data_IF_925465117604
#
_entry.id   IF_925465117604
#
_cell.length_a   1.000
_cell.length_b   1.000
_cell.length_c   1.000
_cell.angle_alpha   90.00
_cell.angle_beta   90.00
_cell.angle_gamma   90.00
#
_symmetry.space_group_name_H-M   'P 1'
#
loop_
_entity.id
_entity.type
_entity.pdbx_description
1 polymer ?
#
# COMPACT_ATOMS: atom_id res chain seq x y z
N UNK A 1 45.81 10.60 -31.48
CA UNK A 1 45.09 11.64 -31.21
C UNK A 1 44.15 10.97 -30.13
N UNK A 2 44.25 10.75 -28.65
CA UNK A 2 43.03 9.83 -27.82
C UNK A 2 41.86 10.73 -27.58
N UNK A 3 40.83 10.02 -27.75
CA UNK A 3 39.55 10.50 -27.20
C UNK A 3 39.49 10.96 -25.82
N UNK A 4 39.18 12.24 -25.59
CA UNK A 4 39.09 12.82 -24.18
C UNK A 4 37.85 12.72 -23.80
N UNK A 5 37.23 11.55 -22.75
CA UNK A 5 36.30 11.49 -22.39
C UNK A 5 35.82 12.23 -21.53
N UNK A 6 35.03 12.96 -21.74
CA UNK A 6 34.38 14.35 -21.13
C UNK A 6 33.41 13.78 -19.49
N UNK A 7 33.89 13.34 -18.81
CA UNK A 7 33.34 13.07 -17.33
C UNK A 7 32.18 14.06 -17.30
N UNK A 8 30.78 13.63 -17.79
CA UNK A 8 29.46 14.56 -17.31
C UNK A 8 29.41 14.53 -15.86
N UNK A 9 29.70 16.11 -15.83
CA UNK A 9 29.27 16.20 -14.34
C UNK A 9 28.04 16.12 -13.64
N UNK A 10 27.91 15.31 -12.65
CA UNK A 10 26.36 14.16 -12.26
C UNK A 10 25.58 16.18 -11.85
N UNK A 11 25.05 17.09 -12.45
CA UNK A 11 24.22 17.88 -11.56
C UNK A 11 23.64 17.08 -10.59
N UNK A 12 24.23 17.95 -9.10
CA UNK A 12 23.24 17.49 -8.06
C UNK A 12 21.98 17.78 -7.60
N UNK A 13 20.77 17.24 -7.96
CA UNK A 13 19.19 17.46 -7.97
C UNK A 13 18.99 16.67 -6.34
N UNK A 14 18.31 17.98 -5.54
CA UNK A 14 18.13 17.48 -4.55
C UNK A 14 17.41 16.81 -4.07
N UNK A 15 15.96 16.80 -5.02
CA UNK A 15 14.82 16.31 -5.16
C UNK A 15 15.30 14.94 -5.38
N UNK A 16 15.91 14.79 -6.19
CA UNK A 16 16.45 13.26 -6.83
C UNK A 16 17.35 12.52 -5.67
N UNK A 17 18.05 13.69 -4.98
CA UNK A 17 18.75 12.57 -3.84
C UNK A 17 17.47 11.93 -2.24
N UNK A 18 16.66 13.49 -2.18
CA UNK A 18 15.91 12.62 -0.95
C UNK A 18 15.18 11.34 -1.75
N UNK A 19 14.74 11.43 -2.77
CA UNK A 19 13.41 10.49 -3.14
C UNK A 19 14.04 9.35 -3.34
N UNK A 20 15.59 9.25 -3.57
CA UNK A 20 16.42 8.11 -3.21
C UNK A 20 16.76 7.56 -2.29
N UNK A 21 16.90 8.12 -1.09
CA UNK A 21 16.92 8.06 0.35
C UNK A 21 16.11 7.35 0.66
N UNK A 22 15.01 7.66 0.78
CA UNK A 22 13.29 7.52 0.97
C UNK A 22 13.02 5.81 0.21
N UNK A 23 13.36 5.83 -1.35
CA UNK A 23 13.49 4.53 -1.74
C UNK A 23 14.11 3.48 -1.22
N UNK A 24 15.35 3.77 -1.28
CA UNK A 24 16.78 2.70 -0.36
C UNK A 24 15.90 2.43 0.70
N UNK A 25 15.33 3.40 1.63
CA UNK A 25 15.07 3.19 3.16
C UNK A 25 14.00 2.10 3.06
N UNK A 26 12.84 2.40 2.44
CA UNK A 26 11.46 1.69 1.78
C UNK A 26 11.88 0.61 2.25
N UNK A 27 12.84 0.13 0.77
CA UNK A 27 13.12 -1.30 0.42
C UNK A 27 13.36 -1.87 1.38
N UNK A 28 14.93 -1.57 2.13
CA UNK A 28 15.36 -1.89 3.19
C UNK A 28 14.71 -2.80 4.45
N UNK A 29 13.64 -1.47 4.63
CA UNK A 29 12.87 -1.44 6.25
C UNK A 29 11.51 -2.55 5.64
N UNK A 30 11.08 -2.74 4.52
CA UNK A 30 10.67 -4.14 3.43
C UNK A 30 11.37 -5.64 3.61
N UNK A 31 12.67 -5.23 3.38
CA UNK A 31 12.68 -6.69 3.10
C UNK A 31 13.83 -7.38 5.15
N UNK A 32 14.21 -5.72 5.46
CA UNK A 32 14.90 -6.07 6.74
C UNK A 32 14.30 -5.89 7.91
N UNK A 33 13.36 -4.99 7.68
CA UNK A 33 12.71 -4.54 9.38
C UNK A 33 13.39 -3.05 8.93
N UNK A 34 12.59 -2.21 9.94
CA UNK A 34 12.81 -0.68 10.71
C UNK A 34 13.90 -1.07 11.36
N UNK A 35 14.12 -1.75 12.76
CA UNK A 35 14.97 -1.94 13.93
C UNK A 35 16.37 -2.60 13.25
N UNK A 36 16.38 -3.47 12.43
CA UNK A 36 17.59 -4.54 11.44
C UNK A 36 18.44 -3.20 10.59
N UNK A 37 17.82 -1.85 10.37
CA UNK A 37 18.35 -1.20 9.03
C UNK A 37 19.06 -0.17 9.68
N UNK A 38 19.96 -0.13 9.80
CA UNK A 38 21.03 1.64 9.97
C UNK A 38 20.81 2.62 9.04
N UNK A 39 21.16 4.08 9.95
CA UNK A 39 21.36 5.10 8.37
C UNK A 39 22.40 4.98 7.98
N UNK A 40 23.99 4.27 8.21
CA UNK A 40 24.77 3.73 7.11
C UNK A 40 24.43 3.10 6.45
N UNK A 41 23.76 2.30 6.49
CA UNK A 41 23.08 0.97 5.35
C UNK A 41 22.38 2.10 4.00
N UNK A 42 21.33 2.48 4.58
CA UNK A 42 20.87 3.71 3.81
C UNK A 42 21.72 4.43 2.77
N UNK A 43 23.08 5.12 3.94
CA UNK A 43 23.37 5.84 2.61
C UNK A 43 24.31 5.21 1.91
N UNK A 44 24.88 3.68 2.70
CA UNK A 44 25.74 3.38 1.48
C UNK A 44 24.95 2.64 0.53
N UNK A 45 23.61 2.12 0.48
CA UNK A 45 23.30 1.69 -0.61
C UNK A 45 22.22 3.02 -1.64
N UNK A 46 22.03 4.01 -0.61
CA UNK A 46 21.78 4.98 -1.75
C UNK A 46 23.06 5.49 -2.69
N UNK A 47 23.93 5.41 -2.05
CA UNK A 47 25.33 5.49 -3.24
C UNK A 47 25.46 7.46 -3.01
N UNK A 48 25.26 7.88 -1.74
CA UNK A 48 24.78 9.35 -1.74
C UNK A 48 26.05 9.90 -0.10
N UNK A 49 26.79 10.93 -0.28
CA UNK A 49 27.51 11.22 0.42
C UNK A 49 26.79 11.54 2.12
N UNK A 50 27.38 11.11 3.05
CA UNK A 50 26.88 10.44 3.76
C UNK A 50 26.12 12.35 5.07
N UNK A 51 26.96 13.21 4.68
CA UNK A 51 25.92 14.17 4.96
C UNK A 51 24.99 14.84 4.92
N UNK A 52 24.63 14.07 3.31
CA UNK A 52 23.63 14.49 2.69
C UNK A 52 22.23 13.70 3.35
N UNK A 53 22.12 12.56 3.87
CA UNK A 53 21.20 11.50 4.52
C UNK A 53 20.71 12.39 5.68
N UNK A 54 22.13 12.88 6.85
CA UNK A 54 21.55 13.60 7.77
C UNK A 54 21.32 15.13 7.89
N UNK A 55 21.65 15.64 6.53
CA UNK A 55 20.71 16.67 5.98
C UNK A 55 19.37 16.95 5.91
N UNK A 56 18.71 15.47 5.32
CA UNK A 56 17.39 15.17 5.28
C UNK A 56 16.79 14.73 6.00
N UNK A 57 17.43 13.89 6.73
CA UNK A 57 17.14 13.24 8.07
C UNK A 57 17.90 12.93 9.20
N UNK A 58 17.83 14.16 10.08
CA UNK A 58 18.53 14.11 11.17
C UNK A 58 18.62 13.08 12.13
N UNK A 59 17.83 12.33 12.32
CA UNK A 59 17.06 10.48 12.88
C UNK A 59 16.63 9.65 12.22
N UNK A 60 17.22 8.40 12.21
CA UNK A 60 16.45 7.17 11.89
C UNK A 60 15.22 7.05 11.99
N UNK A 61 14.41 7.91 13.23
CA UNK A 61 12.60 8.03 13.82
C UNK A 61 12.32 8.86 12.21
N UNK A 62 12.77 10.06 12.03
CA UNK A 62 12.91 11.05 10.89
C UNK A 62 12.99 10.74 9.43
N UNK A 63 13.81 9.84 9.71
CA UNK A 63 13.47 9.16 7.91
C UNK A 63 12.91 8.26 8.25
N UNK A 64 12.46 7.44 9.02
CA UNK A 64 11.37 6.07 9.21
C UNK A 64 9.89 6.67 9.26
N UNK A 65 9.90 7.97 9.55
CA UNK A 65 8.02 8.90 9.66
C UNK A 65 7.86 9.38 7.79
N UNK A 66 9.06 9.48 7.51
CA UNK A 66 9.01 10.36 5.94
C UNK A 66 8.29 9.00 4.87
N UNK A 67 9.57 7.70 5.27
CA UNK A 67 8.84 6.64 4.79
C UNK A 67 7.52 6.22 4.38
N UNK A 68 7.36 6.31 5.90
CA UNK A 68 5.61 5.64 6.21
C UNK A 68 4.83 6.93 5.47
N UNK A 69 5.15 8.21 5.95
CA UNK A 69 3.99 9.19 4.98
C UNK A 69 4.04 9.68 3.67
N UNK A 70 4.94 9.08 3.16
CA UNK A 70 5.56 9.19 1.41
C UNK A 70 5.41 7.88 0.69
N UNK A 71 6.00 7.01 0.84
CA UNK A 71 6.06 6.09 0.54
C UNK A 71 4.52 4.66 0.60
N UNK A 72 4.73 5.13 1.80
CA UNK A 72 3.64 3.49 2.57
C UNK A 72 2.47 3.92 2.17
N UNK A 73 2.32 5.17 2.58
CA UNK A 73 0.98 6.26 2.28
C UNK A 73 0.86 6.08 0.51
N UNK A 74 1.89 6.27 -0.09
CA UNK A 74 1.67 6.18 -1.34
C UNK A 74 1.40 5.07 -1.95
N UNK A 75 1.80 3.66 -1.50
CA UNK A 75 1.96 2.61 -2.14
C UNK A 75 0.11 2.31 -1.84
N UNK A 76 -0.46 2.52 -0.46
CA UNK A 76 -1.92 2.62 0.26
C UNK A 76 -2.68 3.49 -1.17
N UNK A 77 -2.29 4.47 -1.58
CA UNK A 77 -2.90 5.25 -2.52
C UNK A 77 -3.39 4.46 -3.55
N UNK A 78 -1.79 4.25 -4.56
CA UNK A 78 -1.81 3.34 -5.75
C UNK A 78 -2.33 2.34 -5.95
N UNK A 79 -2.62 1.39 -4.67
CA UNK A 79 -2.64 -0.08 -4.38
C UNK A 79 -4.02 -0.39 -4.01
N UNK A 80 -4.63 0.88 -4.26
CA UNK A 80 -6.17 0.30 -3.17
C UNK A 80 -7.13 2.04 -3.44
N UNK A 81 -6.74 3.08 -3.15
CA UNK A 81 -7.68 4.13 -2.99
C UNK A 81 -7.97 4.32 -4.32
N UNK A 82 -7.03 4.86 -5.40
CA UNK A 82 -7.06 5.25 -7.05
C UNK A 82 -8.04 3.87 -7.48
N UNK A 83 -7.40 2.53 -7.23
CA UNK A 83 -8.80 0.97 -8.16
C UNK A 83 -10.14 1.46 -7.72
N UNK A 84 -10.21 1.46 -6.16
CA UNK A 84 -11.18 1.48 -5.53
C UNK A 84 -12.32 2.61 -6.29
N UNK A 85 -11.42 3.94 -6.57
CA UNK A 85 -12.55 4.91 -6.50
C UNK A 85 -12.67 4.97 -7.90
N UNK A 86 -11.41 4.48 -8.95
CA UNK A 86 -11.91 4.24 -10.58
C UNK A 86 -13.19 3.35 -10.93
N UNK A 87 -13.63 2.08 -10.06
CA UNK A 87 -13.75 1.09 -10.18
C UNK A 87 -15.72 0.65 -10.40
N UNK A 88 -16.42 0.41 -11.21
CA UNK A 88 -18.23 -0.03 -11.09
C UNK A 88 -18.33 0.38 -9.76
N UNK A 89 -18.32 -0.76 -9.09
CA UNK A 89 -18.45 -0.54 -7.71
C UNK A 89 -17.42 -1.25 -6.49
N UNK A 90 -17.92 -0.97 -5.46
CA UNK A 90 -17.05 -1.28 -4.43
C UNK A 90 -16.49 -2.62 -4.26
N UNK A 91 -17.53 -3.61 -4.46
CA UNK A 91 -17.52 -4.85 -4.03
C UNK A 91 -16.21 -5.46 -5.77
N UNK A 92 -16.62 -4.76 -6.60
CA UNK A 92 -16.03 -4.99 -7.55
C UNK A 92 -14.31 -4.63 -7.77
N UNK A 93 -14.31 -3.10 -7.14
CA UNK A 93 -12.83 -3.00 -6.88
C UNK A 93 -11.94 -3.87 -5.79
N UNK A 94 -13.09 -3.58 -4.74
CA UNK A 94 -11.89 -4.83 -3.75
C UNK A 94 -11.31 -5.89 -4.45
N UNK A 95 -12.88 -6.63 -4.89
CA UNK A 95 -11.96 -8.23 -5.69
C UNK A 95 -11.24 -7.66 -7.10
N UNK A 96 -10.76 -6.63 -7.78
CA UNK A 96 -9.62 -6.55 -8.87
C UNK A 96 -8.42 -6.27 -7.76
N UNK A 97 -8.39 -5.67 -7.11
CA UNK A 97 -7.32 -4.85 -6.09
C UNK A 97 -6.37 -6.25 -5.63
N UNK A 98 -7.14 -7.62 -5.42
CA UNK A 98 -6.61 -8.48 -4.69
C UNK A 98 -6.29 -9.56 -5.75
N UNK A 99 -6.98 -9.08 -6.75
CA UNK A 99 -6.20 -10.18 -8.50
C UNK A 99 -4.98 -9.41 -8.62
N UNK A 100 -5.05 -8.18 -8.50
CA UNK A 100 -3.79 -7.24 -8.93
C UNK A 100 -2.36 -7.70 -8.29
N UNK A 101 -2.99 -7.90 -7.11
CA UNK A 101 -2.08 -7.74 -6.10
C UNK A 101 -1.35 -9.29 -6.24
N UNK A 102 -2.57 -10.37 -6.38
CA UNK A 102 -1.90 -11.54 -6.35
C UNK A 102 -1.07 -12.26 -7.48
N UNK A 103 -1.75 -11.61 -9.28
CA UNK A 103 -0.50 -11.48 -9.92
C UNK A 103 1.02 -10.99 -9.96
N UNK A 104 1.15 -9.29 -9.15
CA UNK A 104 2.20 -8.89 -9.10
C UNK A 104 2.74 -9.97 -8.05
N UNK A 105 2.02 -10.83 -7.01
CA UNK A 105 3.07 -12.05 -6.41
C UNK A 105 3.44 -12.73 -6.84
N UNK A 106 3.35 -13.18 -7.94
CA UNK A 106 3.77 -14.34 -8.78
C UNK A 106 5.10 -13.68 -9.40
N UNK A 107 5.18 -12.57 -9.90
CA UNK A 107 5.91 -12.17 -10.53
C UNK A 107 7.40 -11.62 -10.40
N UNK A 108 7.25 -11.85 -9.13
CA UNK A 108 7.88 -10.61 -8.04
C UNK A 108 9.18 -11.84 -7.00
N UNK A 109 9.52 -13.04 -7.78
CA UNK A 109 10.29 -13.61 -6.39
C UNK A 109 10.19 -13.68 -5.45
N UNK A 110 10.86 -13.17 -4.36
CA UNK A 110 10.24 -13.46 -2.53
C UNK A 110 9.38 -12.35 -2.55
N UNK A 111 8.43 -12.94 -1.99
CA UNK A 111 7.32 -12.44 -1.24
C UNK A 111 7.62 -12.02 0.27
N UNK A 112 7.52 -10.37 0.05
CA UNK A 112 7.80 -9.20 1.46
C UNK A 112 6.81 -8.53 2.20
N UNK A 113 5.41 -9.03 2.19
CA UNK A 113 4.61 -8.92 2.37
C UNK A 113 3.69 -7.21 2.40
N UNK A 114 2.45 -6.90 3.10
CA UNK A 114 2.61 -5.38 2.89
C UNK A 114 3.46 -4.70 3.82
N UNK A 115 3.96 -3.50 3.16
CA UNK A 115 4.93 -2.68 4.08
C UNK A 115 4.28 -2.03 5.21
N UNK A 116 3.09 -1.53 5.16
CA UNK A 116 2.03 -0.89 6.11
C UNK A 116 2.30 -1.93 6.92
N UNK A 117 1.46 -3.13 6.72
CA UNK A 117 1.39 -4.39 7.83
C UNK A 117 2.82 -4.80 8.37
N UNK A 118 3.94 -5.11 8.17
CA UNK A 118 5.22 -5.08 8.55
C UNK A 118 6.17 -3.99 9.70
N UNK A 119 5.63 -2.67 9.17
CA UNK A 119 5.67 -1.51 10.20
C UNK A 119 4.82 -1.53 11.20
N UNK A 120 3.94 -1.88 11.14
CA UNK A 120 2.47 -1.62 12.46
C UNK A 120 3.13 -2.71 13.39
N UNK A 121 3.24 -3.86 13.17
CA UNK A 121 3.64 -5.10 13.87
C UNK A 121 4.85 -4.75 14.59
N UNK A 122 6.28 -3.90 14.28
CA UNK A 122 7.21 -3.29 14.41
C UNK A 122 7.41 -2.46 15.53
N UNK A 123 6.61 -0.93 14.93
CA UNK A 123 6.96 0.29 15.11
C UNK A 123 5.64 0.64 16.19
N UNK A 124 4.24 0.08 16.29
CA UNK A 124 2.79 0.71 16.91
C UNK A 124 3.52 0.85 18.61
N UNK A 125 3.89 -0.31 18.85
CA UNK A 125 4.04 -0.43 20.33
C UNK A 125 5.78 0.49 20.78
N UNK A 126 6.19 1.10 19.62
CA UNK A 126 8.13 1.09 20.22
C UNK A 126 8.05 2.93 20.49
N UNK A 127 7.03 3.62 19.76
CA UNK A 127 6.67 4.93 19.83
C UNK A 127 5.10 5.46 19.29
N UNK A 128 5.07 6.25 20.30
CA UNK A 128 3.29 6.95 19.68
C UNK A 128 3.09 7.59 18.35
N UNK A 129 4.86 7.91 17.93
CA UNK A 129 4.44 9.04 16.59
C UNK A 129 4.64 8.17 15.33
N UNK A 130 5.12 7.10 15.17
CA UNK A 130 4.74 5.55 14.38
C UNK A 130 3.79 5.41 14.26
N UNK A 131 3.06 5.18 15.97
CA UNK A 131 1.96 4.71 16.37
C UNK A 131 0.64 5.65 15.21
N UNK A 132 0.75 6.72 15.59
CA UNK A 132 -0.10 7.93 14.91
C UNK A 132 -0.15 7.88 13.35
N UNK A 133 1.21 7.51 12.91
CA UNK A 133 1.32 8.10 11.25
C UNK A 133 0.85 6.70 10.78
N UNK A 134 1.18 5.86 11.18
CA UNK A 134 0.43 4.28 10.60
C UNK A 134 -0.98 3.98 10.89
N UNK A 135 -1.14 4.20 12.00
CA UNK A 135 -2.79 4.76 12.07
C UNK A 135 -3.62 5.43 11.19
N UNK A 136 -3.42 6.80 10.69
CA UNK A 136 -3.61 7.92 10.05
C UNK A 136 -3.94 7.06 8.53
N UNK A 137 -3.06 6.04 8.30
CA UNK A 137 -2.70 5.67 6.60
C UNK A 137 -4.08 4.22 6.38
N UNK A 138 -4.06 3.50 7.79
CA UNK A 138 -5.23 2.82 8.11
C UNK A 138 -6.47 3.25 7.93
N UNK A 139 -6.88 4.28 9.15
CA UNK A 139 -8.09 5.05 8.84
C UNK A 139 -8.65 5.92 7.68
N UNK A 140 -7.55 6.52 6.79
CA UNK A 140 -7.89 6.99 5.48
C UNK A 140 -8.20 5.90 4.63
N UNK A 141 -7.68 4.31 4.32
CA UNK A 141 -7.82 3.42 3.62
C UNK A 141 -9.47 2.81 3.99
N UNK A 142 -9.40 2.58 5.04
CA UNK A 142 -10.69 2.11 5.72
C UNK A 142 -11.66 2.81 5.25
N UNK A 143 -11.86 4.29 5.40
CA UNK A 143 -12.60 5.51 4.88
C UNK A 143 -12.86 5.83 3.65
N UNK A 144 -11.86 5.48 3.03
CA UNK A 144 -12.01 5.73 1.16
C UNK A 144 -12.96 4.53 1.27
N UNK A 145 -12.43 3.08 1.38
CA UNK A 145 -13.35 1.85 1.26
C UNK A 145 -14.75 2.05 1.91
N UNK A 146 -15.33 2.34 2.62
CA UNK A 146 -16.14 2.54 3.91
C UNK A 146 -17.53 3.52 2.55
N UNK A 147 -16.31 5.00 2.19
CA UNK A 147 -17.66 5.89 1.35
C UNK A 147 -17.89 5.55 0.33
N UNK A 148 -16.68 4.67 -0.33
CA UNK A 148 -17.38 3.91 -2.15
C UNK A 148 -18.29 2.97 -1.69
N UNK A 149 -18.63 1.89 -0.21
CA UNK A 149 -19.50 1.32 -0.24
C UNK A 149 -21.05 2.22 -0.01
N UNK A 150 -20.09 3.39 0.68
CA UNK A 150 -21.93 4.44 1.04
C UNK A 150 -22.31 4.70 -0.17
N UNK A 151 -21.12 5.17 -1.07
CA UNK A 151 -21.66 5.79 -2.73
C UNK A 151 -22.73 4.52 -2.90
N UNK A 152 -22.55 3.39 -3.56
CA UNK A 152 -23.10 2.26 -3.91
C UNK A 152 -24.34 2.20 -3.40
N UNK A 153 -24.72 2.08 -2.17
CA UNK A 153 -26.22 2.31 -1.22
C UNK A 153 -26.93 3.54 -1.75
N UNK A 154 -26.27 4.29 -1.75
CA UNK A 154 -26.86 6.01 -2.65
C UNK A 154 -27.65 5.82 -3.91
N UNK A 155 -26.74 4.97 -4.53
CA UNK A 155 -26.33 4.98 -5.95
C UNK A 155 -27.98 3.74 -5.86
N UNK A 156 -28.40 3.10 -5.30
CA UNK A 156 -29.10 1.79 -5.54
C UNK A 156 -28.06 0.98 -6.06
N UNK A 157 -26.45 0.52 -5.77
CA UNK A 157 -26.02 -0.71 -6.38
C UNK A 157 -25.96 -1.45 -5.91
N UNK A 158 -25.85 -1.09 -4.25
CA UNK A 158 -25.97 -2.11 -3.53
C UNK A 158 -27.86 -1.76 -2.57
N UNK A 159 -27.66 -2.99 -1.92
CA UNK A 159 -29.10 -2.96 -0.95
C UNK A 159 -28.77 -2.95 0.93
N UNK A 160 -27.76 -3.32 0.79
CA UNK A 160 -27.87 -3.96 2.08
C UNK A 160 -26.32 -4.39 2.72
N UNK A 161 -25.59 -3.33 3.54
CA UNK A 161 -24.19 -3.31 3.99
C UNK A 161 -23.91 -2.16 4.85
N UNK A 162 -23.42 -3.02 6.21
CA UNK A 162 -22.54 -1.40 6.89
C UNK A 162 -21.38 -1.52 6.23
N UNK A 163 -21.29 -0.35 6.04
CA UNK A 163 -20.02 -0.16 5.28
C UNK A 163 -18.77 0.18 5.87
N UNK A 164 -18.70 0.49 7.43
CA UNK A 164 -17.61 0.61 8.51
C UNK A 164 -17.43 -0.82 8.30
N UNK A 165 -18.34 -1.63 8.69
CA UNK A 165 -17.71 -2.79 9.16
C UNK A 165 -17.17 -3.81 7.65
N UNK A 166 -17.13 -3.34 6.81
CA UNK A 166 -17.43 -4.20 5.67
C UNK A 166 -15.60 -3.66 5.25
N UNK A 167 -15.73 -2.70 5.17
CA UNK A 167 -14.00 -1.74 5.35
C UNK A 167 -13.49 -2.32 6.24
N UNK A 168 -13.54 -2.36 7.26
CA UNK A 168 -12.63 -2.97 8.22
C UNK A 168 -12.19 -4.45 7.86
N UNK A 169 -13.16 -5.49 7.65
CA UNK A 169 -12.87 -6.77 6.88
C UNK A 169 -12.34 -7.10 6.22
N UNK A 170 -12.40 -6.06 4.92
CA UNK A 170 -11.89 -6.45 3.60
C UNK A 170 -10.31 -5.36 4.28
N UNK A 171 -9.86 -4.43 5.11
CA UNK A 171 -8.59 -4.69 5.01
C UNK A 171 -7.96 -5.40 6.37
N UNK A 172 -8.82 -5.94 7.01
CA UNK A 172 -8.22 -7.25 7.71
C UNK A 172 -8.20 -8.25 7.68
N UNK A 173 -8.57 -8.68 6.10
CA UNK A 173 -8.57 -9.91 5.35
C UNK A 173 -7.18 -9.71 4.91
N UNK A 174 -7.39 -8.66 3.92
CA UNK A 174 -5.96 -8.15 3.07
C UNK A 174 -4.62 -8.87 3.59
N UNK A 175 -4.59 -7.93 5.02
CA UNK A 175 -3.79 -8.01 5.85
C UNK A 175 -3.01 -9.44 6.18
N UNK A 176 -4.35 -10.28 6.68
CA UNK A 176 -3.91 -11.72 6.71
C UNK A 176 -3.48 -12.29 5.90
N UNK A 177 -4.43 -11.76 4.86
CA UNK A 177 -3.68 -12.58 3.57
C UNK A 177 -2.07 -12.70 3.25
N UNK A 178 -1.53 -11.20 2.94
CA UNK A 178 -0.05 -10.74 2.87
C UNK A 178 0.37 -11.43 3.79
N UNK A 179 0.36 -11.36 5.13
CA UNK A 179 1.06 -12.01 6.25
C UNK A 179 1.21 -13.50 5.96
N UNK A 180 0.33 -14.14 5.60
CA UNK A 180 0.23 -15.64 4.86
C UNK A 180 0.98 -16.00 3.52
N UNK A 181 0.83 -14.98 3.18
CA UNK A 181 1.44 -15.01 1.29
C UNK A 181 2.73 -14.93 2.11
N UNK A 182 3.27 -14.17 2.19
CA UNK A 182 5.02 -13.84 3.24
C UNK A 182 5.16 -15.26 3.64
N UNK A 183 4.50 -15.94 4.83
CA UNK A 183 4.88 -17.10 5.05
C UNK A 183 4.86 -17.93 4.36
N UNK A 184 4.12 -18.28 3.43
CA UNK A 184 4.17 -19.15 2.51
C UNK A 184 5.28 -19.04 0.92
N UNK A 185 5.36 -18.07 0.94
CA UNK A 185 6.13 -17.38 -0.26
C UNK A 185 5.14 -17.65 -1.76
N UNK A 186 4.13 -17.29 -1.45
CA UNK A 186 3.40 -17.65 -2.90
C UNK A 186 1.97 -16.74 -2.46
N UNK A 187 1.21 -16.30 -3.37
CA UNK A 187 0.25 -16.16 -4.02
C UNK A 187 -1.00 -16.80 -3.38
N UNK A 188 -1.00 -18.04 -2.96
CA UNK A 188 -2.12 -18.57 -2.83
C UNK A 188 -3.48 -18.21 -1.70
N UNK A 189 -2.43 -17.75 -0.38
CA UNK A 189 -3.39 -17.21 0.71
C UNK A 189 -4.51 -16.19 0.13
N UNK A 190 -3.31 -15.18 -0.83
CA UNK A 190 -4.31 -13.59 -0.80
C UNK A 190 -5.47 -14.27 -1.98
N UNK A 191 -5.06 -15.51 -3.16
CA UNK A 191 -6.25 -15.90 -3.60
C UNK A 191 -7.86 -16.61 -3.32
N UNK A 192 -6.99 -17.27 -2.01
CA UNK A 192 -8.37 -17.97 -1.25
C UNK A 192 -8.83 -16.56 -0.51
N UNK A 193 -8.28 -15.88 -0.26
CA UNK A 193 -9.45 -14.77 0.61
C UNK A 193 -10.02 -13.96 -0.52
N UNK A 194 -9.47 -13.72 -1.78
CA UNK A 194 -10.52 -13.35 -2.76
C UNK A 194 -11.33 -14.14 -3.56
N UNK A 195 -11.25 -14.94 -3.12
CA UNK A 195 -12.26 -15.87 -3.07
C UNK A 195 -13.53 -16.03 -2.42
N UNK A 196 -13.14 -16.12 -1.50
CA UNK A 196 -14.11 -15.87 -0.12
C UNK A 196 -14.92 -14.57 -0.18
N UNK A 197 -13.97 -13.62 -0.57
CA UNK A 197 -14.50 -12.05 -0.38
C UNK A 197 -15.67 -12.30 -1.51
N UNK A 198 -14.89 -12.25 -2.58
CA UNK A 198 -15.92 -12.18 -3.53
C UNK A 198 -17.51 -12.72 -4.03
N UNK A 199 -17.74 -13.59 -2.45
CA UNK A 199 -18.94 -14.44 -1.99
C UNK A 199 -19.53 -13.94 -0.96
N UNK A 200 -18.62 -13.22 -0.22
CA UNK A 200 -19.34 -12.43 1.12
C UNK A 200 -19.56 -10.90 0.50
N UNK A 201 -19.34 -10.11 -0.60
CA UNK A 201 -19.45 -9.03 -0.81
C UNK A 201 -20.31 -8.82 -1.16
N UNK A 202 -21.37 -7.56 -1.36
CA UNK A 202 -22.23 -7.62 -1.74
C UNK A 202 -22.03 -7.17 -3.21
N UNK A 203 -23.45 -8.12 -3.49
CA UNK A 203 -23.50 -8.48 -5.48
C UNK A 203 -24.11 -6.69 -6.09
N UNK A 204 -24.42 -6.35 -6.90
CA UNK A 204 -24.38 -5.37 -7.73
C UNK A 204 -26.35 -5.73 -7.66
N UNK A 205 -26.86 -4.68 -7.36
CA UNK A 205 -28.27 -5.48 -7.92
C UNK A 205 -28.70 -5.09 -9.39
N UNK A 206 -29.10 -5.99 -9.50
CA UNK A 206 -29.85 -6.64 -11.60
C UNK A 206 -30.25 -5.37 -11.51
N UNK A 207 -29.64 -4.97 -13.09
CA UNK A 207 -30.83 -3.44 -13.33
C UNK A 207 -32.24 -4.11 -13.24
N UNK A 208 -33.24 -3.17 -12.82
CA UNK A 208 -34.74 -3.43 -12.52
C UNK A 208 -35.29 -3.75 -14.04
N UNK A 209 -35.59 -4.03 -14.86
CA UNK A 209 -36.82 -4.76 -15.72
C UNK A 209 -37.46 -3.50 -15.51
N UNK A 210 -37.52 -2.15 -16.59
CA UNK A 210 -38.70 -1.73 -16.58
C UNK A 210 -39.89 -2.27 -17.29
N UNK A 211 -40.80 -2.88 -16.09
CA UNK A 211 -42.14 -3.08 -16.38
C UNK A 211 -42.50 -2.13 -17.49
N UNK A 212 -42.65 -2.16 -18.56
CA UNK A 212 -43.41 -1.32 -19.74
C UNK A 212 -44.89 -1.30 -19.06
N UNK A 213 -45.53 -0.21 -19.49
CA UNK A 213 -46.69 -0.05 -19.13
C UNK A 213 -47.35 -0.82 -19.72
N UNK A 214 -48.32 -1.85 -20.34
CA UNK A 214 -49.53 -2.68 -20.46
C UNK A 214 -50.28 -1.26 -21.04
N UNK A 215 -50.60 -1.42 -22.13
CA UNK A 215 -51.31 -0.09 -22.74
C UNK A 215 -52.52 -0.76 -22.82
#
# INVERSE_FOLDING_TARGET
MTPTTTRRKRTYDPRATRARILDVASGEFQQRGYHATSMHDVMRLAAVPGGSVYHYFPTKKSLGLAVIEERVAGMVLQTWIEPINTASSASEGVVAVFDSVAASLDGNGAVSGCPLNNLVLELSLADPDFQRALRAIFDQWEQTIAQRFRDDLDAGILRTVDPQVMATFVVASFSGAMSLAKAAQNAAPVRACRHELARLLPQPSAPSSRQSPRR
#
